data_IF_150986177669
#
_entry.id   IF_150986177669
#
_cell.length_a   1.000
_cell.length_b   1.000
_cell.length_c   1.000
_cell.angle_alpha   90.00
_cell.angle_beta   90.00
_cell.angle_gamma   90.00
#
_symmetry.space_group_name_H-M   'P 1'
#
loop_
_entity.id
_entity.type
_entity.pdbx_description
1 polymer ?
#
# COMPACT_ATOMS: atom_id res chain seq x y z
N UNK A 1 -41.16 47.57 48.25
CA UNK A 1 -39.78 48.28 47.65
C UNK A 1 -38.46 47.57 48.16
N UNK A 2 -38.05 46.78 46.45
CA UNK A 2 -37.75 46.29 46.11
C UNK A 2 -36.89 45.59 45.52
N UNK A 3 -36.89 43.83 45.67
CA UNK A 3 -36.41 43.43 43.86
C UNK A 3 -35.24 42.78 44.08
N UNK A 4 -34.64 41.74 44.27
CA UNK A 4 -34.03 40.64 43.54
C UNK A 4 -32.07 41.08 43.39
N UNK A 5 -32.09 40.50 43.40
CA UNK A 5 -30.90 39.23 42.22
C UNK A 5 -29.85 39.77 41.37
N UNK A 6 -28.64 39.38 41.48
CA UNK A 6 -28.09 38.68 40.10
C UNK A 6 -26.32 38.01 40.35
N UNK A 7 -26.77 37.07 39.84
CA UNK A 7 -25.58 36.17 39.33
C UNK A 7 -24.29 36.74 38.26
N UNK A 8 -23.13 37.21 38.82
CA UNK A 8 -21.90 36.91 37.51
C UNK A 8 -21.31 36.33 37.63
N UNK A 9 -21.36 34.94 37.10
CA UNK A 9 -20.80 33.82 36.51
C UNK A 9 -20.03 34.71 35.26
N UNK A 10 -18.37 34.58 34.88
CA UNK A 10 -18.12 34.64 33.69
C UNK A 10 -16.22 34.22 33.65
N UNK A 11 -16.31 32.86 34.52
CA UNK A 11 -15.07 32.13 34.55
C UNK A 11 -14.63 31.81 32.68
N UNK A 12 -14.22 32.99 32.09
CA UNK A 12 -13.70 32.24 30.81
C UNK A 12 -12.27 31.37 30.95
N UNK A 13 -12.16 30.43 30.70
CA UNK A 13 -11.18 29.53 30.60
C UNK A 13 -11.94 27.98 29.85
N UNK A 14 -12.44 28.13 29.43
CA UNK A 14 -12.60 26.62 28.47
C UNK A 14 -12.71 26.70 26.92
N UNK A 15 -11.22 26.69 26.12
CA UNK A 15 -10.76 27.03 25.22
C UNK A 15 -9.93 26.00 24.54
N UNK A 16 -9.72 25.28 24.51
CA UNK A 16 -8.62 24.26 25.11
C UNK A 16 -8.69 22.51 25.28
N UNK A 17 -10.35 21.73 25.36
CA UNK A 17 -9.92 20.57 25.97
C UNK A 17 -10.78 20.04 25.26
N UNK A 18 -10.36 19.12 24.08
CA UNK A 18 -10.96 18.60 23.10
C UNK A 18 -11.63 18.47 22.21
N UNK A 19 -10.54 19.00 21.15
CA UNK A 19 -10.93 18.02 19.93
C UNK A 19 -11.70 16.76 19.60
N UNK A 20 -13.08 16.75 19.72
CA UNK A 20 -13.91 15.40 20.54
C UNK A 20 -13.18 14.03 20.11
N UNK A 21 -12.77 12.87 20.44
CA UNK A 21 -12.44 11.45 20.35
C UNK A 21 -13.46 11.28 19.51
N UNK A 22 -14.87 11.54 19.23
CA UNK A 22 -15.62 11.47 17.92
C UNK A 22 -14.70 11.79 16.60
N UNK A 23 -13.96 12.88 16.59
CA UNK A 23 -14.07 13.69 15.40
C UNK A 23 -12.20 13.10 15.06
N UNK A 24 -11.49 12.70 16.21
CA UNK A 24 -10.54 12.18 16.04
C UNK A 24 -10.66 10.53 15.34
N UNK A 25 -11.63 9.66 16.04
CA UNK A 25 -11.95 8.33 15.40
C UNK A 25 -12.75 8.00 14.11
N UNK A 26 -13.53 9.23 13.41
CA UNK A 26 -14.13 9.47 12.41
C UNK A 26 -12.67 10.12 11.66
N UNK A 27 -11.90 10.66 11.96
CA UNK A 27 -10.88 11.05 10.80
C UNK A 27 -10.18 9.79 10.91
N UNK A 28 -9.48 8.60 11.47
CA UNK A 28 -9.00 7.71 11.35
C UNK A 28 -9.90 6.58 10.50
N UNK A 29 -10.89 6.21 11.02
CA UNK A 29 -12.24 5.60 10.09
C UNK A 29 -11.69 6.02 8.58
N UNK A 30 -12.21 7.40 8.14
CA UNK A 30 -12.16 7.70 6.56
C UNK A 30 -10.49 7.79 6.04
N UNK A 31 -9.51 7.75 6.95
CA UNK A 31 -8.09 7.97 6.56
C UNK A 31 -7.94 6.62 6.33
N UNK A 32 -8.37 5.49 6.95
CA UNK A 32 -8.12 4.02 7.05
C UNK A 32 -9.13 3.55 5.12
N UNK A 33 -9.91 4.38 5.21
CA UNK A 33 -10.57 4.06 3.30
C UNK A 33 -10.42 4.36 3.14
N UNK A 34 -9.46 5.49 2.89
CA UNK A 34 -8.13 6.17 1.82
C UNK A 34 -7.27 5.57 1.29
N UNK A 35 -6.53 5.41 3.14
CA UNK A 35 -5.56 4.12 2.67
C UNK A 35 -5.64 2.77 2.26
N UNK A 36 -6.44 1.96 2.38
CA UNK A 36 -6.99 0.70 1.44
C UNK A 36 -7.23 1.00 -0.33
N UNK A 37 -7.83 2.20 -0.21
CA UNK A 37 -7.98 2.40 -1.85
C UNK A 37 -6.93 2.72 -2.77
N UNK A 38 -5.96 3.42 -2.12
CA UNK A 38 -4.64 3.87 -2.60
C UNK A 38 -3.63 3.52 -2.16
N UNK A 39 -3.90 2.21 -1.48
CA UNK A 39 -2.54 1.22 -1.86
C UNK A 39 -2.82 0.29 -2.44
N UNK A 40 -1.17 0.06 -3.24
CA UNK A 40 -0.92 -1.06 -4.01
C UNK A 40 0.34 -2.04 -3.25
N UNK A 41 0.40 -2.79 -3.23
CA UNK A 41 0.83 -3.86 -2.38
C UNK A 41 1.79 -4.81 -3.33
N UNK A 42 3.41 -5.05 -3.38
CA UNK A 42 3.91 -5.67 -4.10
C UNK A 42 4.80 -6.78 -3.38
N UNK A 43 4.44 -7.99 -3.46
CA UNK A 43 5.28 -9.06 -3.24
C UNK A 43 6.88 -9.64 -3.59
N UNK A 44 7.68 -9.53 -2.45
CA UNK A 44 8.94 -9.53 -2.94
C UNK A 44 9.45 -10.24 -1.88
N UNK A 45 11.09 -10.36 -1.71
CA UNK A 45 12.14 -11.14 -0.25
C UNK A 45 12.07 -9.91 0.43
N UNK A 46 12.58 -9.98 1.42
CA UNK A 46 13.32 -9.24 2.62
C UNK A 46 13.93 -8.14 2.08
N UNK A 47 15.30 -9.08 1.39
CA UNK A 47 16.44 -7.81 0.75
C UNK A 47 15.81 -6.90 -0.01
N UNK A 48 15.23 -7.23 -1.20
CA UNK A 48 14.49 -6.53 -1.99
C UNK A 48 13.75 -5.80 -1.45
N UNK A 49 13.10 -5.70 -0.11
CA UNK A 49 11.80 -4.40 0.47
C UNK A 49 13.28 -3.65 1.25
N UNK A 50 13.73 -4.41 1.26
CA UNK A 50 14.89 -3.02 2.24
C UNK A 50 15.69 -2.20 0.86
N UNK A 51 15.89 -2.68 0.00
CA UNK A 51 16.60 -1.77 -1.62
C UNK A 51 15.47 -1.41 -1.78
N UNK A 52 13.99 -1.79 -2.11
CA UNK A 52 13.07 -0.71 -2.85
C UNK A 52 12.71 0.35 -1.80
N UNK A 53 12.79 0.12 -0.48
CA UNK A 53 12.32 0.90 0.42
C UNK A 53 13.28 2.54 0.50
N UNK A 54 14.91 1.39 0.17
CA UNK A 54 15.78 2.80 -0.15
C UNK A 54 16.26 3.82 -1.23
N UNK A 55 15.42 3.13 -2.52
CA UNK A 55 16.01 3.51 -3.38
C UNK A 55 15.21 3.54 -4.83
N UNK A 56 13.39 3.21 -4.16
CA UNK A 56 12.42 2.68 -5.00
C UNK A 56 12.62 1.66 -5.80
N UNK A 57 11.92 1.61 -6.83
CA UNK A 57 11.39 0.57 -8.40
C UNK A 57 12.08 0.90 -8.88
N UNK A 58 13.04 0.29 -9.65
CA UNK A 58 13.87 0.45 -10.45
C UNK A 58 13.71 -0.65 -11.90
N UNK A 59 12.97 0.11 -13.03
CA UNK A 59 12.51 -0.85 -13.73
C UNK A 59 14.26 -1.48 -15.01
N UNK A 60 14.94 -0.58 -14.75
CA UNK A 60 16.16 -1.37 -15.82
C UNK A 60 17.08 -2.20 -15.30
N UNK A 61 16.89 -2.28 -13.86
CA UNK A 61 17.70 -3.28 -12.41
C UNK A 61 16.43 -4.73 -12.22
N UNK A 62 15.78 -4.55 -12.91
CA UNK A 62 15.01 -5.88 -12.57
C UNK A 62 15.87 -7.16 -13.17
N UNK A 63 15.83 -8.26 -11.86
CA UNK A 63 15.93 -9.53 -12.06
C UNK A 63 15.20 -10.36 -12.07
N UNK A 64 13.75 -9.73 -12.40
CA UNK A 64 12.60 -10.60 -12.64
C UNK A 64 12.21 -11.52 -11.65
N UNK A 65 12.62 -11.19 -10.37
CA UNK A 65 11.58 -11.61 -8.97
C UNK A 65 10.85 -12.81 -9.13
N UNK A 66 9.71 -12.82 -8.91
CA UNK A 66 8.91 -14.06 -8.46
C UNK A 66 9.09 -14.90 -9.91
N UNK A 67 8.96 -14.00 -11.04
CA UNK A 67 8.67 -15.27 -12.11
C UNK A 67 10.37 -16.07 -12.31
N UNK A 68 11.24 -15.33 -11.92
CA UNK A 68 12.92 -15.95 -12.15
C UNK A 68 12.71 -17.52 -10.66
N UNK A 69 12.18 -17.05 -9.85
CA UNK A 69 12.46 -17.69 -8.88
C UNK A 69 10.99 -18.81 -9.25
N UNK A 70 10.36 -18.66 -10.09
CA UNK A 70 9.00 -20.26 -10.33
C UNK A 70 9.84 -20.64 -11.49
N UNK A 71 10.76 -20.47 -12.36
CA UNK A 71 11.43 -21.20 -13.58
C UNK A 71 12.25 -22.21 -13.17
N UNK A 72 13.29 -22.02 -11.53
CA UNK A 72 14.22 -22.65 -11.11
C UNK A 72 13.10 -23.66 -10.49
N UNK A 73 12.19 -24.05 -10.45
CA UNK A 73 11.24 -24.81 -9.73
C UNK A 73 10.77 -25.98 -10.95
N UNK A 74 10.93 -25.74 -11.97
CA UNK A 74 11.18 -26.72 -12.88
C UNK A 74 9.55 -26.29 -13.01
N UNK A 75 8.81 -25.40 -13.26
CA UNK A 75 7.53 -24.50 -13.55
C UNK A 75 7.66 -24.13 -15.29
N UNK A 76 6.78 -24.80 -16.44
CA UNK A 76 6.53 -24.21 -17.64
C UNK A 76 6.12 -22.82 -17.26
N UNK A 77 6.81 -21.95 -17.07
CA UNK A 77 7.19 -20.52 -17.03
C UNK A 77 6.90 -19.74 -18.56
N UNK A 78 5.84 -19.10 -18.73
CA UNK A 78 5.72 -18.62 -19.99
C UNK A 78 7.32 -17.69 -20.44
N UNK A 79 7.27 -17.61 -21.35
CA UNK A 79 8.70 -16.95 -21.88
C UNK A 79 8.21 -15.38 -21.88
N UNK A 80 7.10 -15.54 -22.36
CA UNK A 80 6.46 -13.87 -22.31
C UNK A 80 6.47 -13.30 -21.38
N UNK A 81 6.04 -14.14 -20.35
CA UNK A 81 5.79 -13.61 -18.48
C UNK A 81 7.19 -13.66 -17.85
N UNK A 82 7.87 -14.07 -18.16
CA UNK A 82 9.45 -14.03 -17.93
C UNK A 82 10.24 -12.90 -18.63
N UNK A 83 9.71 -12.46 -19.70
CA UNK A 83 10.22 -11.15 -20.56
C UNK A 83 9.62 -10.15 -20.38
N UNK A 84 8.16 -10.03 -19.63
CA UNK A 84 7.62 -8.84 -19.27
C UNK A 84 7.50 -8.90 -17.65
N UNK A 85 8.29 -9.35 -16.42
CA UNK A 85 9.06 -9.73 -15.25
C UNK A 85 9.89 -8.68 -15.49
N UNK A 86 10.58 -8.71 -16.91
CA UNK A 86 11.82 -7.45 -16.29
C UNK A 86 11.81 -6.55 -17.39
N UNK A 87 10.29 -5.66 -17.41
CA UNK A 87 10.48 -4.93 -18.08
C UNK A 87 9.03 -3.94 -17.07
N UNK A 88 8.01 -4.78 -16.28
CA UNK A 88 7.35 -4.16 -15.51
C UNK A 88 6.96 -4.28 -14.14
N UNK A 89 6.65 -3.35 -13.30
CA UNK A 89 7.18 -3.15 -11.96
C UNK A 89 5.37 -3.97 -11.64
N UNK A 90 5.41 -4.87 -10.89
CA UNK A 90 3.38 -5.58 -10.62
C UNK A 90 3.36 -5.02 -8.53
N UNK A 91 2.21 -4.79 -8.74
CA UNK A 91 1.19 -4.44 -7.99
C UNK A 91 -0.14 -4.85 -7.57
N UNK A 92 -0.51 -5.18 -6.30
CA UNK A 92 -1.71 -5.46 -6.06
C UNK A 92 -3.17 -4.96 -5.20
N UNK A 93 -3.84 -4.53 -5.13
CA UNK A 93 -4.70 -3.68 -3.96
C UNK A 93 -5.06 -4.66 -3.22
N UNK A 94 -4.98 -6.07 -3.49
CA UNK A 94 -5.27 -7.52 -2.99
C UNK A 94 -4.15 -7.65 -1.97
N UNK A 95 -4.09 -7.65 -0.47
CA UNK A 95 -3.07 -7.68 -0.31
C UNK A 95 -2.91 -9.91 -0.19
N UNK A 96 -3.82 -10.60 -0.19
CA UNK A 96 -3.71 -12.23 -0.14
C UNK A 96 -2.88 -12.10 -1.01
N UNK A 97 -3.30 -11.60 -2.59
CA UNK A 97 -3.04 -11.70 -3.67
C UNK A 97 -1.15 -11.78 -3.69
N UNK A 98 -0.78 -10.30 -3.17
CA UNK A 98 0.20 -9.90 -2.97
C UNK A 98 1.29 -10.64 -1.86
N UNK A 99 0.74 -11.71 -1.23
CA UNK A 99 1.27 -12.30 -0.10
C UNK A 99 1.44 -13.93 -1.23
N UNK A 100 0.83 -14.31 -2.04
CA UNK A 100 0.95 -15.54 -3.06
C UNK A 100 2.46 -14.88 -3.66
N UNK A 101 2.67 -13.73 -4.30
CA UNK A 101 3.79 -13.51 -5.08
C UNK A 101 4.95 -13.50 -4.34
N UNK A 102 4.91 -12.95 -2.80
CA UNK A 102 6.09 -13.16 -2.08
C UNK A 102 6.37 -13.89 -1.65
N UNK A 103 5.49 -15.20 -1.16
CA UNK A 103 6.43 -16.72 -1.18
C UNK A 103 6.75 -17.39 -2.26
N UNK A 104 6.05 -17.11 -3.45
CA UNK A 104 6.78 -17.37 -5.16
C UNK A 104 8.11 -16.52 -5.22
N UNK A 105 8.22 -15.31 -4.63
CA UNK A 105 9.73 -15.06 -5.16
C UNK A 105 11.12 -14.78 -4.10
N UNK A 106 10.23 -15.50 -2.93
CA UNK A 106 11.12 -15.97 -1.89
C UNK A 106 10.54 -16.87 -0.61
N UNK A 107 10.42 -18.28 -1.02
CA UNK A 107 9.68 -18.60 0.27
C UNK A 107 10.36 -18.68 1.66
N UNK A 108 11.58 -18.48 2.12
CA UNK A 108 12.14 -18.72 3.19
C UNK A 108 12.24 -17.04 3.61
N UNK A 109 12.27 -16.12 2.71
CA UNK A 109 11.79 -14.87 3.42
C UNK A 109 10.98 -13.99 2.73
N UNK A 110 9.86 -14.15 2.58
CA UNK A 110 8.79 -13.29 2.10
C UNK A 110 8.69 -11.95 2.35
N UNK A 111 8.48 -10.73 1.73
CA UNK A 111 7.88 -10.26 2.35
C UNK A 111 7.34 -9.26 1.32
N UNK A 112 6.29 -7.96 1.91
CA UNK A 112 5.66 -7.04 1.55
C UNK A 112 6.18 -5.80 1.28
N UNK A 113 6.00 -5.32 0.19
CA UNK A 113 6.60 -3.81 0.08
C UNK A 113 4.72 -3.13 -0.06
N UNK A 114 4.84 -1.99 0.44
CA UNK A 114 3.81 -1.19 0.10
C UNK A 114 3.81 0.27 -0.75
N UNK A 115 2.79 0.78 -1.59
CA UNK A 115 3.43 2.21 -2.23
C UNK A 115 2.11 2.76 -2.05
N UNK A 116 2.04 3.84 -2.17
CA UNK A 116 0.99 4.93 -2.16
C UNK A 116 0.52 5.83 -3.27
N UNK A 117 -0.33 6.34 -3.32
CA UNK A 117 -0.68 7.48 -5.11
C UNK A 117 -0.17 7.18 -5.92
N UNK A 118 0.45 5.93 -6.49
CA UNK A 118 1.15 4.98 -7.74
C UNK A 118 -0.23 5.13 -8.69
N UNK A 119 -1.19 4.43 -8.07
CA UNK A 119 -2.91 4.58 -9.30
C UNK A 119 -2.97 6.02 -9.78
N UNK A 120 -3.10 7.04 -9.11
CA UNK A 120 -3.06 8.57 -9.38
C UNK A 120 -2.26 9.25 -9.52
N UNK A 121 -1.07 9.01 -9.58
CA UNK A 121 0.27 10.24 -9.88
C UNK A 121 1.29 8.99 -11.31
N UNK A 122 0.64 7.90 -11.55
CA UNK A 122 1.77 7.01 -12.30
C UNK A 122 1.26 6.12 -13.25
N UNK A 123 1.66 6.22 -14.81
CA UNK A 123 0.78 5.31 -15.93
C UNK A 123 0.89 3.94 -15.51
N UNK A 124 -0.26 3.39 -14.81
CA UNK A 124 -0.87 2.09 -14.37
C UNK A 124 -1.81 1.24 -15.80
N UNK A 125 -1.65 0.20 -15.73
CA UNK A 125 -2.71 -0.50 -16.12
C UNK A 125 -2.64 -1.60 -15.35
N UNK A 126 -4.00 -2.22 -15.85
CA UNK A 126 -4.30 -3.80 -15.60
C UNK A 126 -3.09 -4.79 -15.81
N UNK A 127 -2.67 -5.57 -15.48
CA UNK A 127 -2.06 -7.26 -15.86
C UNK A 127 -2.53 -7.70 -16.63
N UNK A 128 -2.46 -8.09 -17.69
CA UNK A 128 -2.92 -8.91 -18.66
C UNK A 128 -2.66 -10.37 -18.63
N UNK A 129 -1.57 -10.22 -17.82
CA UNK A 129 -0.30 -12.04 -17.30
C UNK A 129 -1.16 -12.71 -16.64
N UNK A 130 -2.00 -11.63 -15.26
CA UNK A 130 -2.09 -12.42 -14.38
C UNK A 130 -4.36 -12.55 -14.79
N UNK A 131 -4.25 -13.85 -14.59
CA UNK A 131 -5.91 -14.26 -14.87
C UNK A 131 -5.99 -15.18 -13.82
N UNK A 132 -7.79 -15.11 -13.81
CA UNK A 132 -8.26 -16.20 -12.63
C UNK A 132 -8.47 -17.40 -13.48
N UNK A 133 -9.40 -18.50 -12.78
CA UNK A 133 -9.96 -19.70 -12.74
C UNK A 133 -10.24 -19.68 -14.71
N UNK A 134 -11.08 -18.92 -15.41
CA UNK A 134 -12.08 -18.32 -16.00
C UNK A 134 -11.18 -17.75 -17.22
N UNK A 135 -10.11 -17.79 -16.77
CA UNK A 135 -9.09 -17.15 -18.30
C UNK A 135 -9.45 -15.79 -18.19
N UNK A 136 -10.47 -14.51 -17.06
CA UNK A 136 -10.58 -12.96 -17.08
C UNK A 136 -9.13 -12.75 -16.75
N UNK A 137 -8.85 -11.26 -16.80
CA UNK A 137 -7.89 -10.29 -16.10
C UNK A 137 -8.45 -9.77 -14.59
N UNK A 138 -7.80 -10.55 -13.84
CA UNK A 138 -7.44 -9.96 -12.38
C UNK A 138 -7.74 -8.35 -12.03
N UNK A 139 -9.21 -8.02 -12.06
CA UNK A 139 -9.30 -6.35 -11.64
C UNK A 139 -7.94 -6.10 -10.61
N UNK A 140 -7.66 -6.34 -9.69
CA UNK A 140 -7.19 -6.14 -8.67
C UNK A 140 -5.60 -6.39 -8.67
N UNK A 141 -5.13 -6.54 -9.90
CA UNK A 141 -3.62 -6.74 -10.33
C UNK A 141 -3.42 -5.61 -11.88
N UNK A 142 -1.73 -5.11 -11.10
CA UNK A 142 -1.96 -4.04 -11.69
C UNK A 142 0.16 -4.17 -12.43
N UNK A 143 0.42 -3.68 -13.80
CA UNK A 143 1.85 -3.18 -13.88
C UNK A 143 1.71 -2.18 -14.84
N UNK A 144 3.30 -1.66 -14.21
CA UNK A 144 3.31 -0.26 -15.12
C UNK A 144 5.35 -0.81 -15.38
N UNK A 145 5.71 -0.05 -16.85
CA UNK A 145 7.01 0.09 -17.34
C UNK A 145 7.50 1.15 -16.61
N UNK A 146 6.89 2.10 -16.00
CA UNK A 146 7.83 3.20 -15.53
C UNK A 146 8.70 2.36 -14.04
N UNK A 147 10.14 3.25 -13.64
CA UNK A 147 10.39 3.05 -12.23
C UNK A 147 9.53 3.94 -10.99
N UNK A 148 9.46 3.70 -10.00
CA UNK A 148 8.65 3.74 -8.66
C UNK A 148 9.45 4.93 -7.92
N UNK A 149 9.33 5.97 -7.76
CA UNK A 149 10.68 6.76 -7.03
C UNK A 149 10.34 6.37 -5.90
N UNK A 150 11.45 6.65 -4.45
CA UNK A 150 11.19 6.17 -2.99
C UNK A 150 9.99 6.57 -2.29
N UNK A 151 9.65 7.69 -2.98
CA UNK A 151 8.70 8.46 -1.75
C UNK A 151 7.41 7.97 -2.38
N UNK A 152 6.79 6.94 -3.32
CA UNK A 152 6.17 6.18 -3.18
C UNK A 152 5.50 4.88 -2.41
N UNK A 153 7.18 4.82 -2.18
CA UNK A 153 7.55 3.33 -1.12
C UNK A 153 6.88 3.81 0.20
N UNK A 154 5.87 3.77 1.02
CA UNK A 154 5.55 3.45 2.33
C UNK A 154 6.45 2.99 3.30
N UNK A 155 7.06 4.18 4.28
CA UNK A 155 7.36 3.95 5.15
C UNK A 155 6.80 2.50 6.60
N UNK A 156 7.97 2.86 7.68
CA UNK A 156 7.77 1.92 8.76
C UNK A 156 6.33 3.01 9.35
N UNK A 157 5.81 1.99 10.50
CA UNK A 157 4.60 2.70 11.03
C UNK A 157 5.20 3.44 12.23
N UNK A 158 6.27 3.30 12.78
CA UNK A 158 7.26 3.77 13.76
C UNK A 158 7.73 5.41 12.87
N UNK A 159 8.12 5.57 11.86
CA UNK A 159 8.82 6.45 11.15
C UNK A 159 8.34 7.78 10.85
N UNK A 160 9.24 8.73 11.38
CA UNK A 160 8.08 9.83 11.27
C UNK A 160 7.75 10.04 9.60
N UNK A 161 6.80 11.03 9.48
CA UNK A 161 6.22 11.46 8.36
C UNK A 161 7.35 12.12 7.79
N UNK A 162 7.41 11.08 6.30
CA UNK A 162 8.20 11.73 5.27
C UNK A 162 7.42 12.12 3.74
N UNK A 163 8.02 11.92 2.64
CA UNK A 163 7.35 12.42 1.51
C UNK A 163 6.26 11.54 1.15
N UNK A 164 6.44 10.51 2.01
CA UNK A 164 4.91 9.76 1.75
C UNK A 164 3.59 9.61 2.24
N UNK A 165 4.03 10.66 3.41
CA UNK A 165 2.38 11.67 4.13
C UNK A 165 2.68 12.49 2.84
N UNK A 166 3.43 13.69 2.07
CA UNK A 166 2.85 14.49 0.68
C UNK A 166 1.95 13.81 -0.01
N UNK A 167 2.14 12.35 -0.19
CA UNK A 167 1.46 11.89 -1.25
C UNK A 167 -0.55 11.80 -0.56
N UNK A 168 -0.09 10.62 0.46
CA UNK A 168 -0.91 10.76 1.28
C UNK A 168 -1.94 11.78 1.76
N UNK A 169 -1.65 12.90 2.09
CA UNK A 169 -2.14 13.97 2.14
C UNK A 169 -3.15 14.36 0.82
N UNK A 170 -2.34 13.98 -0.56
CA UNK A 170 -2.86 14.34 -1.74
C UNK A 170 -3.92 13.24 -1.92
N UNK A 171 -4.20 11.79 -1.48
CA UNK A 171 -5.04 10.91 -1.51
C UNK A 171 -6.03 11.70 -0.75
N UNK A 172 -5.95 11.43 0.49
CA UNK A 172 -6.59 12.64 1.66
C UNK A 172 -7.57 13.54 0.74
N UNK A 173 -6.79 14.13 0.45
CA UNK A 173 -7.77 15.65 -0.38
C UNK A 173 -8.50 15.52 -1.59
N UNK A 174 -7.78 14.02 -2.11
CA UNK A 174 -8.96 13.90 -3.59
C UNK A 174 -10.07 12.92 -2.75
N UNK A 175 -10.12 12.60 -1.74
CA UNK A 175 -11.78 11.98 -0.91
C UNK A 175 -12.32 13.27 0.09
N UNK A 176 -11.75 14.15 -0.29
CA UNK A 176 -12.63 15.44 0.44
C UNK A 176 -11.85 15.61 1.90
N UNK A 177 -10.95 15.27 2.12
CA UNK A 177 -10.70 15.75 3.37
C UNK A 177 -9.10 16.49 3.24
N UNK A 178 -9.26 17.79 4.04
CA UNK A 178 -8.02 18.26 3.64
C UNK A 178 -7.75 18.53 5.40
N UNK A 179 -5.85 18.29 5.37
CA UNK A 179 -5.10 18.15 6.44
C UNK A 179 -3.65 19.07 6.01
N UNK A 180 -3.16 18.87 7.65
CA UNK A 180 -1.78 19.59 7.34
C UNK A 180 -0.94 18.41 6.71
N UNK A 181 0.34 18.48 6.30
CA UNK A 181 1.08 17.11 5.77
C UNK A 181 1.60 16.15 6.98
N UNK A 182 1.92 17.21 7.99
CA UNK A 182 1.95 16.32 8.95
C UNK A 182 1.06 14.94 9.76
N UNK A 183 -0.29 16.17 9.71
CA UNK A 183 -1.44 15.06 10.22
C UNK A 183 -2.31 14.37 9.32
N UNK A 184 -1.58 14.10 7.77
CA UNK A 184 -1.98 13.30 7.12
C UNK A 184 -0.59 12.11 7.34
N UNK A 185 0.49 12.56 7.84
CA UNK A 185 1.91 11.28 8.19
C UNK A 185 0.90 10.49 9.38
N UNK A 186 0.74 11.19 10.04
CA UNK A 186 0.05 10.47 11.75
C UNK A 186 -1.15 9.67 11.16
N UNK A 187 -1.82 10.20 10.53
CA UNK A 187 -2.60 9.55 10.54
C UNK A 187 -2.71 8.30 9.25
N UNK A 188 -1.74 7.91 8.05
CA UNK A 188 -1.12 7.02 7.82
C UNK A 188 -0.29 6.32 8.67
N UNK A 189 0.24 6.54 10.10
CA UNK A 189 0.86 6.26 11.03
C UNK A 189 -0.06 4.92 11.71
N UNK A 190 -1.35 5.66 11.70
CA UNK A 190 -2.21 5.08 13.11
C UNK A 190 -2.55 4.18 11.56
N UNK A 191 -3.14 4.14 10.70
CA UNK A 191 -3.85 3.15 9.72
C UNK A 191 -3.13 2.27 9.30
N UNK A 192 -1.53 2.63 9.24
CA UNK A 192 -0.95 0.99 8.42
C UNK A 192 -0.45 0.27 9.56
N UNK A 193 -0.36 -0.81 8.93
CA UNK A 193 0.62 -1.62 9.74
C UNK A 193 2.15 -2.52 9.16
N UNK A 194 2.61 -2.52 10.16
CA UNK A 194 4.38 -3.28 10.05
C UNK A 194 4.29 -4.47 10.31
N UNK A 195 3.38 -4.93 10.23
CA UNK A 195 3.47 -7.10 10.73
C UNK A 195 3.41 -6.99 9.25
N UNK A 196 4.47 -7.96 9.28
CA UNK A 196 4.71 -9.63 8.48
C UNK A 196 4.09 -10.55 9.18
N UNK A 197 3.30 -10.45 10.11
CA UNK A 197 2.59 -12.00 10.42
C UNK A 197 1.74 -12.55 9.75
N UNK A 198 0.72 -11.81 8.60
CA UNK A 198 0.46 -12.07 7.58
C UNK A 198 0.51 -13.29 6.70
N UNK A 199 1.87 -13.91 6.60
CA UNK A 199 2.52 -15.27 6.10
C UNK A 199 2.13 -16.22 7.25
N UNK A 200 1.54 -16.19 8.18
CA UNK A 200 1.26 -17.48 9.22
C UNK A 200 0.24 -17.84 8.02
N UNK A 201 0.15 -19.87 8.11
CA UNK A 201 -0.74 -20.41 7.91
C UNK A 201 -1.85 -20.34 6.87
N UNK A 202 -1.21 -21.01 5.90
CA UNK A 202 -2.36 -22.17 4.89
C UNK A 202 -3.13 -21.30 3.90
N UNK A 203 -3.21 -19.90 3.65
CA UNK A 203 -4.62 -19.27 2.55
C UNK A 203 -3.62 -20.10 0.89
N UNK A 204 -3.88 -21.16 0.60
CA UNK A 204 -3.48 -21.93 -0.82
C UNK A 204 -4.42 -21.01 -1.79
N UNK A 205 -3.96 -20.38 -2.72
CA UNK A 205 -4.90 -19.65 -3.62
C UNK A 205 -4.07 -20.47 -4.77
N UNK A 206 -5.01 -21.62 -5.67
CA UNK A 206 -4.13 -22.09 -6.75
C UNK A 206 -4.30 -21.28 -8.16
N UNK A 207 -3.24 -19.79 -7.70
CA UNK A 207 -2.71 -19.37 -8.96
C UNK A 207 -1.87 -20.20 -9.88
N UNK A 208 -2.81 -20.36 -11.23
CA UNK A 208 -2.57 -21.12 -12.32
C UNK A 208 -2.02 -20.00 -13.32
N UNK A 209 -0.39 -19.84 -13.44
CA UNK A 209 0.80 -19.00 -13.63
C UNK A 209 1.07 -20.05 -15.05
N UNK A 210 -0.15 -20.81 -15.68
CA UNK A 210 -0.20 -21.70 -16.80
C UNK A 210 -0.38 -20.73 -18.06
N UNK A 211 0.30 -20.10 -18.83
CA UNK A 211 0.37 -20.01 -20.50
C UNK A 211 0.55 -21.30 -20.89
N UNK A 212 -0.68 -21.91 -21.82
CA UNK A 212 -0.30 -22.93 -22.87
C UNK A 212 0.42 -22.40 -23.63
N UNK A 213 0.59 -23.64 -24.59
CA UNK A 213 1.81 -22.88 -25.84
C UNK A 213 0.70 -22.54 -26.55
#
# INVERSE_FOLDING_TARGET
MDVSGSVSTLDHDHGYRAYSEHAVAASIRTARGVYKDSVLWHGTSMQSKLDLRSRGFDVDRKAGGATEAAKQKNSAVDKTLVKNSKRHNYFTSDKKFARVFATTASPTNPALVRTIGVKNNLNIELDPDTRDENNEIVLTCFRTKSSIPKQYVVGSKSSDPGPDAVLFKSELANAGVNVSTRRAGELLRAVQSDSEDDFSSSARYNLTLEGRN
#
